data_IF_926006965276
#
_entry.id   IF_926006965276
#
_cell.length_a   1.000
_cell.length_b   1.000
_cell.length_c   1.000
_cell.angle_alpha   90.00
_cell.angle_beta   90.00
_cell.angle_gamma   90.00
#
_symmetry.space_group_name_H-M   'P 1'
#
loop_
_entity.id
_entity.type
_entity.pdbx_description
1 polymer ?
#
# COMPACT_ATOMS: atom_id res chain seq x y z
N UNK A 1 -9.05 -12.43 29.80
CA UNK A 1 -8.92 -12.90 28.90
C UNK A 1 -8.85 -12.62 27.75
N UNK A 2 -8.44 -13.28 26.76
CA UNK A 2 -8.25 -13.49 25.72
C UNK A 2 -8.92 -13.07 25.12
N UNK A 3 -9.42 -13.06 24.78
CA UNK A 3 -10.71 -12.82 23.65
C UNK A 3 -10.20 -11.22 23.44
N UNK A 4 -9.61 -10.96 23.91
CA UNK A 4 -9.17 -9.05 23.96
C UNK A 4 -8.40 -8.90 22.62
N UNK A 5 -7.88 -10.64 22.05
CA UNK A 5 -6.84 -10.03 21.01
C UNK A 5 -7.76 -9.70 19.76
N UNK A 6 -8.89 -9.82 20.07
CA UNK A 6 -10.09 -9.45 18.39
C UNK A 6 -10.24 -8.29 18.53
N UNK A 7 -10.04 -7.68 19.54
CA UNK A 7 -10.44 -6.18 19.52
C UNK A 7 -9.40 -5.12 18.88
N UNK A 8 -8.51 -5.04 18.24
CA UNK A 8 -7.73 -4.39 17.71
C UNK A 8 -7.97 -3.17 17.26
N UNK A 9 -6.96 -2.45 17.48
CA UNK A 9 -7.62 -0.47 16.78
C UNK A 9 -6.52 -1.15 15.72
N UNK A 10 -6.80 0.13 14.63
CA UNK A 10 -5.82 -0.03 13.61
C UNK A 10 -6.04 1.81 13.06
N UNK A 11 -4.76 1.68 12.78
CA UNK A 11 -4.56 3.40 11.98
C UNK A 11 -3.96 3.00 10.45
N UNK A 12 -4.67 3.85 9.92
CA UNK A 12 -4.36 4.19 8.29
C UNK A 12 -3.61 5.47 7.81
N UNK A 13 -3.15 4.95 7.02
CA UNK A 13 -2.13 5.61 6.40
C UNK A 13 -2.34 5.16 4.51
N UNK A 14 -2.33 6.75 4.03
CA UNK A 14 -2.12 6.35 2.50
C UNK A 14 -0.65 6.19 1.60
N UNK A 15 -0.15 5.32 1.17
CA UNK A 15 0.93 5.91 0.03
C UNK A 15 0.68 5.46 -1.50
N UNK A 16 1.95 5.78 -2.34
CA UNK A 16 1.61 5.49 -3.33
C UNK A 16 2.86 4.80 -3.46
N UNK A 17 2.34 3.60 -4.33
CA UNK A 17 3.40 2.70 -4.95
C UNK A 17 3.67 2.87 -6.32
N UNK A 18 4.60 2.98 -7.29
CA UNK A 18 5.14 3.06 -8.30
C UNK A 18 6.29 1.75 -8.42
N UNK A 19 5.58 1.36 -10.35
CA UNK A 19 6.66 0.69 -11.13
C UNK A 19 6.15 0.55 -12.35
N UNK A 20 7.46 0.60 -13.36
CA UNK A 20 7.18 0.73 -14.67
C UNK A 20 7.11 -0.48 -15.19
N UNK A 21 6.46 -1.62 -14.05
CA UNK A 21 6.54 -3.09 -14.94
C UNK A 21 5.11 -3.52 -14.33
N UNK A 22 4.25 -3.14 -13.78
CA UNK A 22 3.02 -3.83 -13.56
C UNK A 22 2.13 -2.93 -12.11
N UNK A 23 0.98 -3.20 -12.01
CA UNK A 23 0.27 -2.78 -11.23
C UNK A 23 0.76 -3.45 -9.81
N UNK A 24 0.66 -4.92 -9.88
CA UNK A 24 1.04 -6.00 -8.99
C UNK A 24 2.05 -5.38 -8.30
N UNK A 25 2.94 -5.10 -9.39
CA UNK A 25 4.74 -4.62 -8.34
C UNK A 25 4.82 -3.65 -7.81
N UNK A 26 4.35 -2.59 -8.39
CA UNK A 26 3.74 -1.25 -8.31
C UNK A 26 3.19 -1.37 -6.54
N UNK A 27 2.18 -2.19 -6.51
CA UNK A 27 2.01 -2.65 -4.57
C UNK A 27 2.87 -3.32 -4.02
N UNK A 28 3.36 -4.17 -4.67
CA UNK A 28 4.41 -4.58 -3.32
C UNK A 28 5.71 -3.82 -3.26
N UNK A 29 6.09 -2.68 -4.12
CA UNK A 29 7.02 -1.73 -3.57
C UNK A 29 6.71 -0.34 -2.89
N UNK A 30 5.00 -0.29 -3.12
CA UNK A 30 4.54 0.86 -2.06
C UNK A 30 4.76 -0.01 -0.53
N UNK A 31 4.53 -1.02 -0.30
CA UNK A 31 4.29 -2.24 0.74
C UNK A 31 5.51 -1.93 1.25
N UNK A 32 6.58 -2.67 0.73
CA UNK A 32 7.69 -3.00 0.93
C UNK A 32 8.65 -1.49 1.82
N UNK A 33 8.16 -0.35 0.54
CA UNK A 33 8.85 0.46 1.13
C UNK A 33 8.33 1.19 2.46
N UNK A 34 7.14 1.21 2.97
CA UNK A 34 6.45 1.81 4.19
C UNK A 34 6.93 1.00 5.35
N UNK A 35 6.90 -0.79 4.82
CA UNK A 35 7.47 -1.65 6.09
C UNK A 35 8.48 -0.81 6.76
N UNK A 36 9.28 -0.56 5.88
CA UNK A 36 11.00 0.16 6.55
C UNK A 36 10.33 1.01 8.08
N UNK A 37 9.48 2.03 7.89
CA UNK A 37 9.16 2.59 8.85
C UNK A 37 7.39 2.61 9.78
N UNK A 38 6.71 1.83 9.29
CA UNK A 38 5.48 1.43 10.00
C UNK A 38 6.01 0.12 10.47
N UNK A 39 5.33 -0.52 11.84
CA UNK A 39 4.80 -2.11 12.40
C UNK A 39 3.87 -2.40 11.98
N UNK A 40 3.47 -3.24 12.55
CA UNK A 40 2.54 -4.21 12.27
C UNK A 40 1.31 -3.66 10.57
N UNK A 41 2.02 -4.28 9.89
CA UNK A 41 1.11 -3.77 8.59
C UNK A 41 0.21 -4.97 8.99
N UNK A 42 -1.03 -4.41 8.45
CA UNK A 42 -1.97 -5.63 8.53
C UNK A 42 -2.78 -6.00 7.24
N UNK A 43 -3.07 -4.69 6.58
CA UNK A 43 -3.52 -4.85 5.09
C UNK A 43 -3.58 -3.90 4.08
N UNK A 44 -3.76 -3.80 3.36
CA UNK A 44 -4.24 -3.03 2.32
C UNK A 44 -5.15 -2.96 1.43
N UNK A 45 -5.54 -1.70 1.03
CA UNK A 45 -6.56 -1.37 0.04
C UNK A 45 -6.37 -0.64 -1.17
N UNK A 46 -6.85 -0.95 -2.02
CA UNK A 46 -6.47 -0.32 -3.39
C UNK A 46 -7.70 1.16 -3.81
N UNK A 47 -6.91 2.37 -3.36
CA UNK A 47 -7.61 3.30 -3.71
C UNK A 47 -7.86 3.87 -5.59
N UNK A 48 -6.75 4.30 -5.52
CA UNK A 48 -6.85 4.41 -7.28
C UNK A 48 -5.38 3.91 -8.02
N UNK A 49 -5.89 3.59 -9.14
CA UNK A 49 -4.73 2.91 -9.75
C UNK A 49 -4.67 3.78 -11.17
N UNK A 50 -3.53 4.44 -11.20
CA UNK A 50 -2.89 5.60 -12.92
C UNK A 50 -1.78 5.38 -13.17
N UNK A 51 -1.76 5.52 -14.03
CA UNK A 51 -0.39 5.62 -14.41
C UNK A 51 0.24 6.65 -15.62
N UNK A 52 1.23 6.73 -15.75
CA UNK A 52 1.97 8.03 -17.18
C UNK A 52 1.88 7.59 -18.45
N UNK A 53 1.60 7.82 -19.64
CA UNK A 53 1.60 7.36 -20.50
C UNK A 53 3.01 8.39 -21.41
N UNK A 54 3.38 7.92 -21.81
CA UNK A 54 5.13 8.31 -22.53
C UNK A 54 4.70 7.88 -24.27
N UNK A 55 5.42 8.77 -24.65
CA UNK A 55 5.34 8.66 -26.20
C UNK A 55 4.24 8.96 -26.67
N UNK A 56 3.08 9.46 -25.72
CA UNK A 56 1.85 8.92 -26.69
C UNK A 56 0.72 7.60 -26.71
N UNK A 57 1.61 6.99 -26.45
CA UNK A 57 0.67 5.30 -26.12
C UNK A 57 1.92 4.28 -25.54
N UNK A 58 2.97 4.57 -25.25
CA UNK A 58 3.24 3.67 -23.80
C UNK A 58 2.71 4.17 -22.76
N UNK A 59 3.05 2.83 -21.64
CA UNK A 59 2.86 3.37 -20.44
C UNK A 59 4.39 3.02 -19.40
N UNK A 60 4.44 4.43 -19.11
CA UNK A 60 6.15 4.18 -18.54
C UNK A 60 5.53 3.77 -17.12
N UNK A 61 5.22 4.14 -16.40
CA UNK A 61 4.96 3.54 -15.33
C UNK A 61 3.23 3.47 -14.70
N UNK A 62 3.47 2.65 -13.55
CA UNK A 62 1.80 2.42 -12.56
C UNK A 62 1.99 2.97 -11.59
N UNK A 63 0.96 3.67 -11.12
CA UNK A 63 0.89 4.43 -9.74
C UNK A 63 -0.06 3.80 -9.14
N UNK A 64 0.20 2.95 -7.96
CA UNK A 64 -1.17 2.71 -6.96
C UNK A 64 -1.59 3.70 -6.27
N UNK A 65 -2.28 4.15 -5.10
CA UNK A 65 -2.87 4.95 -4.09
C UNK A 65 -3.28 3.72 -3.49
N UNK A 66 -2.76 3.80 -2.19
CA UNK A 66 -3.40 2.33 -1.46
C UNK A 66 -3.48 3.06 0.03
N UNK A 67 -4.69 2.15 0.72
CA UNK A 67 -4.54 2.31 2.45
C UNK A 67 -3.83 1.33 2.72
N UNK A 68 -2.83 1.61 3.85
CA UNK A 68 -1.83 0.61 4.50
C UNK A 68 -2.83 0.61 6.37
N UNK A 69 -3.59 -0.68 6.42
CA UNK A 69 -3.91 -0.10 7.92
C UNK A 69 -2.52 -1.00 8.74
N UNK A 70 -2.62 -0.13 9.91
CA UNK A 70 -1.74 -1.51 10.77
C UNK A 70 -2.22 -1.04 12.49
N UNK A 71 -1.68 -2.31 13.05
CA UNK A 71 -2.24 -2.40 14.29
C UNK A 71 -1.54 -1.93 14.97
N UNK A 72 -2.38 -1.06 15.84
CA UNK A 72 -1.78 -0.07 17.83
C UNK A 72 -1.18 -1.28 18.05
N UNK A 73 -0.18 -1.30 18.69
CA UNK A 73 0.61 -1.72 20.03
C UNK A 73 -0.46 -1.32 21.21
N UNK A 74 -0.74 -2.24 21.90
CA UNK A 74 -1.37 -1.85 23.49
C UNK A 74 -0.22 -1.99 24.60
#
# INVERSE_FOLDING_TARGET
>A
MESRVTDRTYKVTEVVGTSPDSVQQAIRNGIKKASETIRELDWFEVVEIRGHIVEGSEVGHFQVVMKLGFRLEE
#
